data_IF_138848930425
#
_entry.id   IF_138848930425
#
_cell.length_a   1.000
_cell.length_b   1.000
_cell.length_c   1.000
_cell.angle_alpha   90.00
_cell.angle_beta   90.00
_cell.angle_gamma   90.00
#
_symmetry.space_group_name_H-M   'P 1'
#
loop_
_entity.id
_entity.type
_entity.pdbx_description
1 polymer ?
#
# COMPACT_ATOMS: atom_id res chain seq x y z
N UNK A 1 -26.02 -3.76 -27.56
CA UNK A 1 -25.16 -4.78 -27.11
C UNK A 1 -23.61 -4.34 -26.85
N UNK A 2 -23.01 -3.38 -25.95
CA UNK A 2 -21.80 -3.10 -25.71
C UNK A 2 -20.51 -4.41 -25.80
N UNK A 3 -21.13 -5.53 -26.02
CA UNK A 3 -20.07 -6.82 -25.90
C UNK A 3 -19.72 -7.36 -27.53
N UNK A 4 -20.35 -6.75 -28.87
CA UNK A 4 -19.87 -7.38 -29.94
C UNK A 4 -19.31 -6.08 -30.45
N UNK A 5 -18.15 -6.59 -31.05
CA UNK A 5 -17.40 -5.66 -32.26
C UNK A 5 -16.99 -6.58 -33.26
N UNK A 6 -17.69 -5.33 -34.26
CA UNK A 6 -18.12 -5.54 -35.84
C UNK A 6 -16.99 -5.00 -36.92
N UNK A 7 -16.21 -6.18 -37.09
CA UNK A 7 -15.14 -5.60 -37.99
C UNK A 7 -15.17 -6.03 -39.11
N UNK A 8 -14.95 -5.11 -40.01
CA UNK A 8 -15.82 -5.11 -41.69
C UNK A 8 -14.10 -5.21 -42.26
N UNK A 9 -14.21 -6.58 -42.97
CA UNK A 9 -12.74 -6.64 -44.24
C UNK A 9 -13.22 -6.02 -45.45
N UNK A 10 -12.81 -5.00 -46.01
CA UNK A 10 -12.68 -3.92 -46.77
C UNK A 10 -12.33 -4.72 -47.96
N UNK A 11 -11.82 -5.96 -48.05
CA UNK A 11 -11.21 -6.57 -49.34
C UNK A 11 -12.48 -7.79 -50.09
N UNK A 12 -12.77 -8.54 -49.23
CA UNK A 12 -13.82 -9.62 -49.16
C UNK A 12 -15.10 -9.06 -48.70
N UNK A 13 -15.23 -8.01 -47.76
CA UNK A 13 -16.73 -7.84 -47.62
C UNK A 13 -17.27 -9.00 -46.20
N UNK A 14 -16.17 -9.43 -45.86
CA UNK A 14 -16.58 -10.52 -44.84
C UNK A 14 -16.53 -9.75 -43.34
N UNK A 15 -17.87 -9.68 -42.55
CA UNK A 15 -18.38 -9.10 -41.46
C UNK A 15 -17.37 -10.13 -40.52
N UNK A 16 -16.58 -9.79 -39.35
CA UNK A 16 -16.33 -10.40 -38.84
C UNK A 16 -17.09 -9.78 -37.12
N UNK A 17 -17.60 -11.01 -36.31
CA UNK A 17 -17.93 -10.60 -34.92
C UNK A 17 -17.23 -11.00 -34.06
N UNK A 18 -16.53 -10.15 -33.13
CA UNK A 18 -16.26 -11.08 -32.03
C UNK A 18 -17.21 -10.62 -30.83
N UNK A 19 -16.72 -11.45 -29.50
CA UNK A 19 -17.56 -10.97 -28.40
C UNK A 19 -16.77 -11.42 -27.30
N UNK A 20 -17.20 -10.59 -26.05
CA UNK A 20 -15.81 -10.50 -25.26
C UNK A 20 -16.23 -11.73 -24.73
N UNK A 21 -15.29 -12.80 -23.79
CA UNK A 21 -14.95 -13.92 -23.03
C UNK A 21 -15.25 -13.61 -22.05
N UNK A 22 -15.89 -14.53 -20.72
CA UNK A 22 -16.11 -14.34 -19.54
C UNK A 22 -14.92 -13.79 -18.66
N UNK A 23 -13.64 -14.44 -19.40
CA UNK A 23 -12.22 -13.99 -18.83
C UNK A 23 -12.24 -12.16 -19.36
N UNK A 24 -12.09 -12.02 -20.30
CA UNK A 24 -12.13 -10.57 -20.70
C UNK A 24 -13.40 -9.60 -19.80
N UNK A 25 -14.42 -10.11 -19.60
CA UNK A 25 -15.37 -9.40 -18.97
C UNK A 25 -14.95 -9.04 -17.52
N UNK A 26 -14.49 -10.65 -16.63
CA UNK A 26 -13.98 -10.32 -15.52
C UNK A 26 -12.71 -9.16 -15.07
N UNK A 27 -11.53 -9.12 -16.44
CA UNK A 27 -10.68 -8.48 -16.19
C UNK A 27 -11.02 -6.73 -16.75
N UNK A 28 -12.13 -6.70 -17.53
CA UNK A 28 -13.10 -4.90 -17.36
C UNK A 28 -13.76 -4.78 -16.43
N UNK A 29 -14.39 -5.46 -15.79
CA UNK A 29 -15.16 -5.30 -14.60
C UNK A 29 -14.07 -5.26 -13.21
N UNK A 30 -12.80 -5.66 -13.76
CA UNK A 30 -11.95 -5.25 -12.69
C UNK A 30 -11.27 -3.89 -12.81
N UNK A 31 -10.98 -3.46 -14.45
CA UNK A 31 -10.59 -1.94 -14.52
C UNK A 31 -11.56 -1.36 -14.12
N UNK A 32 -12.80 -0.92 -14.25
CA UNK A 32 -13.96 -0.28 -14.73
C UNK A 32 -14.55 0.05 -13.15
N UNK A 33 -14.42 -0.94 -12.00
CA UNK A 33 -14.97 -1.12 -10.51
C UNK A 33 -13.60 -0.17 -9.91
N UNK A 34 -11.92 -0.10 -10.58
CA UNK A 34 -11.16 0.22 -10.37
C UNK A 34 -11.02 2.05 -10.58
N UNK A 35 -11.45 2.36 -11.24
CA UNK A 35 -11.23 3.22 -12.05
C UNK A 35 -12.74 4.36 -11.53
N UNK A 36 -14.05 3.38 -11.22
CA UNK A 36 -15.06 3.32 -10.20
C UNK A 36 -14.61 4.07 -8.61
N UNK A 37 -13.68 3.78 -8.21
CA UNK A 37 -13.24 3.56 -6.87
C UNK A 37 -13.72 2.59 -5.52
N UNK A 38 -14.29 1.56 -6.63
CA UNK A 38 -14.57 0.42 -6.02
C UNK A 38 -13.19 -0.94 -5.90
N UNK A 39 -12.26 -0.45 -5.03
CA UNK A 39 -11.04 -0.91 -4.64
C UNK A 39 -11.06 -2.88 -4.47
N UNK A 40 -12.22 -2.94 -3.61
CA UNK A 40 -12.34 -4.32 -3.03
C UNK A 40 -13.10 -4.92 -4.44
N UNK A 41 -14.04 -4.27 -4.90
CA UNK A 41 -14.72 -5.26 -6.14
C UNK A 41 -13.50 -5.48 -7.05
N UNK A 42 -13.24 -4.26 -7.60
CA UNK A 42 -11.78 -4.32 -8.37
C UNK A 42 -10.86 -5.99 -8.03
N UNK A 43 -10.34 -5.85 -6.56
CA UNK A 43 -9.40 -6.90 -5.89
C UNK A 43 -9.76 -7.87 -6.35
N UNK A 44 -11.35 -8.22 -6.25
CA UNK A 44 -12.36 -9.61 -6.20
C UNK A 44 -12.11 -10.09 -8.15
N UNK A 45 -12.31 -9.40 -8.19
CA UNK A 45 -12.69 -9.82 -9.65
C UNK A 45 -11.55 -10.14 -10.57
N UNK A 46 -10.09 -8.93 -10.19
CA UNK A 46 -8.88 -9.91 -10.45
C UNK A 46 -8.37 -11.15 -9.58
N UNK A 47 -8.81 -11.20 -8.62
CA UNK A 47 -8.37 -12.82 -8.10
C UNK A 47 -9.21 -13.84 -8.57
N UNK A 48 -10.84 -13.31 -9.09
CA UNK A 48 -10.95 -14.42 -9.78
C UNK A 48 -10.29 -14.53 -11.42
N UNK A 49 -9.66 -13.60 -11.95
CA UNK A 49 -9.18 -13.82 -12.83
C UNK A 49 -7.53 -14.65 -12.95
N UNK A 50 -6.91 -14.38 -11.82
CA UNK A 50 -5.62 -15.34 -11.28
C UNK A 50 -6.31 -16.75 -10.75
N UNK A 51 -7.73 -17.38 -10.71
CA UNK A 51 -7.97 -18.51 -10.37
C UNK A 51 -7.77 -19.16 -11.30
N UNK A 52 -8.49 -18.31 -12.93
CA UNK A 52 -8.56 -19.19 -14.34
C UNK A 52 -7.05 -19.05 -14.88
N UNK A 53 -5.80 -17.92 -14.62
CA UNK A 53 -4.50 -17.66 -14.89
C UNK A 53 -3.66 -17.32 -13.66
N UNK A 54 -3.00 -18.09 -12.90
CA UNK A 54 -2.59 -17.92 -11.72
C UNK A 54 -1.36 -17.24 -12.13
N UNK A 55 -0.60 -17.33 -13.62
CA UNK A 55 0.43 -16.48 -13.65
C UNK A 55 0.35 -14.77 -14.73
N UNK A 56 -1.08 -14.53 -14.43
CA UNK A 56 -0.87 -13.62 -15.17
C UNK A 56 -0.72 -12.55 -14.46
N UNK A 57 0.52 -11.77 -14.68
CA UNK A 57 1.20 -10.16 -14.03
C UNK A 57 0.27 -9.53 -13.99
N UNK A 58 -0.67 -8.98 -14.58
CA UNK A 58 -1.62 -7.78 -15.06
C UNK A 58 -2.70 -8.08 -13.42
N UNK A 59 -2.81 -9.26 -13.01
CA UNK A 59 -3.92 -9.07 -12.07
C UNK A 59 -3.22 -8.87 -11.21
N UNK A 60 -2.03 -9.45 -10.82
CA UNK A 60 -1.22 -9.40 -9.41
C UNK A 60 -1.18 -7.60 -9.52
N UNK A 61 -0.79 -6.70 -9.92
CA UNK A 61 -0.43 -5.59 -10.61
C UNK A 61 -2.20 -4.74 -10.08
N UNK A 62 -3.35 -5.51 -10.85
CA UNK A 62 -4.53 -4.88 -10.33
C UNK A 62 -4.59 -4.89 -9.01
N UNK A 63 -4.49 -5.96 -8.03
CA UNK A 63 -4.75 -6.12 -7.04
C UNK A 63 -4.31 -5.17 -5.78
N UNK A 64 -2.69 -5.08 -6.42
CA UNK A 64 -1.75 -4.35 -5.99
C UNK A 64 -1.80 -3.18 -6.03
N UNK A 65 -2.16 -2.36 -6.64
CA UNK A 65 -2.89 -0.84 -7.46
C UNK A 65 -4.22 -0.77 -6.53
N UNK A 66 -5.18 -1.78 -6.57
CA UNK A 66 -6.81 -1.66 -5.69
C UNK A 66 -5.92 -2.03 -3.69
N UNK A 67 -5.62 -2.55 -3.49
CA UNK A 67 -4.88 -2.59 -2.20
C UNK A 67 -4.01 -1.05 -1.64
N UNK A 68 -3.00 -0.75 -2.66
CA UNK A 68 -2.03 0.59 -2.54
C UNK A 68 -3.05 1.74 -2.61
N UNK A 69 -4.43 2.29 -3.27
CA UNK A 69 -5.38 3.07 -3.43
C UNK A 69 -6.43 3.04 -2.10
N UNK A 70 -6.53 1.70 -1.20
CA UNK A 70 -6.52 1.81 -0.12
C UNK A 70 -6.23 2.05 1.28
N UNK A 71 -4.72 2.70 0.74
CA UNK A 71 -3.53 2.70 1.70
C UNK A 71 -3.11 1.06 2.35
N UNK A 72 -3.25 0.20 2.17
CA UNK A 72 -2.83 -1.12 2.52
C UNK A 72 -1.60 -1.55 1.84
N UNK A 73 -1.25 -0.48 2.05
CA UNK A 73 0.68 -0.57 1.45
C UNK A 73 1.41 -1.59 1.38
N UNK A 74 1.45 -2.56 2.60
CA UNK A 74 2.02 -3.74 3.02
C UNK A 74 1.73 -5.24 2.00
N UNK A 75 0.11 -4.95 1.97
CA UNK A 75 -0.43 -5.78 1.24
C UNK A 75 0.14 -5.87 -0.74
N UNK A 76 -0.27 -4.33 -0.97
CA UNK A 76 0.10 -3.98 -2.06
C UNK A 76 1.56 -4.91 -2.40
N UNK A 77 2.32 -4.21 -1.23
CA UNK A 77 4.11 -4.81 -1.88
C UNK A 77 3.97 -6.35 -2.31
N UNK A 78 3.22 -6.98 -1.57
CA UNK A 78 3.75 -8.29 -1.95
C UNK A 78 2.59 -9.41 -3.42
N UNK A 79 1.91 -8.17 -3.32
CA UNK A 79 0.86 -8.44 -4.85
C UNK A 79 1.64 -7.80 -5.87
N UNK A 80 2.38 -6.41 -5.58
CA UNK A 80 3.25 -6.42 -6.54
C UNK A 80 4.47 -7.11 -6.98
N UNK A 81 4.87 -8.14 -5.82
CA UNK A 81 6.26 -8.86 -6.01
C UNK A 81 6.16 -9.90 -6.50
N UNK A 82 4.93 -10.55 -6.34
CA UNK A 82 4.31 -11.62 -7.12
C UNK A 82 4.52 -11.38 -8.83
N UNK A 83 3.40 -10.28 -9.15
CA UNK A 83 3.05 -9.78 -10.36
C UNK A 83 5.12 -9.01 -10.98
N UNK A 84 6.09 -9.70 -10.68
CA UNK A 84 7.18 -8.53 -11.06
C UNK A 84 7.61 -7.28 -11.00
N UNK A 85 6.23 -6.38 -10.50
CA UNK A 85 6.29 -4.95 -10.73
C UNK A 85 7.06 -4.22 -9.30
N UNK A 86 8.65 -3.91 -10.30
CA UNK A 86 9.60 -3.57 -9.20
C UNK A 86 9.37 -2.00 -8.83
N UNK A 87 8.47 -1.36 -9.81
CA UNK A 87 8.50 0.13 -9.80
C UNK A 87 7.51 0.27 -8.96
N UNK A 88 6.10 -0.54 -9.07
CA UNK A 88 4.71 -0.10 -7.97
C UNK A 88 5.36 -0.73 -6.52
N UNK A 89 6.35 -1.55 -6.53
CA UNK A 89 6.81 -2.13 -5.26
C UNK A 89 7.25 -0.97 -4.52
N UNK A 90 8.36 -0.72 -5.24
CA UNK A 90 9.12 0.45 -4.76
C UNK A 90 8.62 1.78 -4.30
N UNK A 91 7.15 2.34 -5.00
CA UNK A 91 5.73 2.97 -4.72
C UNK A 91 5.57 2.98 -3.05
N UNK A 92 4.29 1.57 -3.02
CA UNK A 92 4.40 1.04 -1.70
C UNK A 92 5.21 0.97 -0.82
N UNK A 93 6.84 0.76 -0.99
CA UNK A 93 7.52 0.37 0.18
C UNK A 93 7.30 2.04 0.86
N UNK A 94 7.97 2.66 -0.05
CA UNK A 94 8.16 4.57 0.18
C UNK A 94 6.91 4.55 1.01
N UNK A 95 5.74 4.77 0.75
CA UNK A 95 4.26 5.15 1.51
C UNK A 95 4.71 4.70 2.82
N UNK A 96 4.34 3.12 2.86
CA UNK A 96 4.72 1.98 4.13
C UNK A 96 5.05 2.61 4.94
N UNK A 97 6.61 3.09 4.18
CA UNK A 97 7.79 3.27 5.43
C UNK A 97 7.64 4.81 5.88
N UNK A 98 7.20 6.01 4.96
CA UNK A 98 6.59 7.13 5.64
C UNK A 98 5.44 6.79 6.80
N UNK A 99 4.67 6.35 6.38
CA UNK A 99 3.37 6.14 7.63
C UNK A 99 3.92 5.10 8.95
N UNK A 100 5.04 4.61 9.09
CA UNK A 100 5.65 3.62 9.96
C UNK A 100 6.48 4.94 11.02
N UNK A 101 7.37 5.78 9.71
CA UNK A 101 8.48 6.61 10.37
C UNK A 101 7.02 8.34 10.96
N UNK A 102 6.21 8.48 10.61
CA UNK A 102 5.03 9.26 10.86
C UNK A 102 4.62 9.27 12.68
N UNK A 103 4.42 7.71 12.69
CA UNK A 103 4.43 7.19 14.05
C UNK A 103 5.36 7.06 15.27
N UNK A 104 6.52 6.92 14.54
CA UNK A 104 7.48 6.29 15.80
C UNK A 104 8.06 7.21 15.57
N UNK A 105 8.47 8.52 14.94
CA UNK A 105 9.47 9.45 15.11
C UNK A 105 9.31 10.99 16.09
N UNK A 106 8.08 11.18 15.99
CA UNK A 106 8.29 12.14 17.44
C UNK A 106 7.38 11.11 18.89
N UNK A 107 7.12 10.05 18.48
CA UNK A 107 7.32 8.86 20.16
C UNK A 107 8.66 9.29 20.08
N UNK A 108 10.00 8.88 19.84
CA UNK A 108 11.06 8.87 20.36
C UNK A 108 11.72 10.25 20.09
N UNK A 109 11.02 11.01 20.03
CA UNK A 109 11.51 12.07 19.93
C UNK A 109 11.06 12.99 21.43
N UNK A 110 9.66 12.78 22.17
CA UNK A 110 9.06 12.76 23.70
C UNK A 110 10.13 11.91 24.25
N UNK A 111 9.82 10.36 24.14
CA UNK A 111 11.27 9.89 25.10
C UNK A 111 12.40 10.19 25.34
N UNK A 112 13.12 10.91 24.04
CA UNK A 112 14.38 11.35 24.54
C UNK A 112 14.33 12.78 25.38
N UNK A 113 13.35 13.68 24.71
CA UNK A 113 13.28 15.06 25.71
C UNK A 113 12.86 14.35 27.20
N UNK A 114 12.16 13.45 27.92
CA UNK A 114 11.78 12.90 28.71
C UNK A 114 13.05 12.49 29.51
N UNK A 115 13.45 11.63 29.10
CA UNK A 115 14.83 11.34 29.86
C UNK A 115 15.88 11.94 30.58
N UNK A 116 16.27 13.27 29.41
CA UNK A 116 16.90 13.94 29.56
C UNK A 116 16.69 15.11 30.66
N UNK A 117 15.05 15.58 30.49
CA UNK A 117 14.37 16.44 32.00
C UNK A 117 15.21 15.57 33.23
N UNK A 118 14.72 14.00 33.62
CA UNK A 118 14.68 13.34 34.26
C UNK A 118 16.14 12.92 34.58
N UNK A 119 17.07 13.12 33.62
CA UNK A 119 18.79 13.60 34.17
C UNK A 119 18.76 14.50 35.00
N UNK A 120 18.39 15.76 34.16
CA UNK A 120 18.87 17.25 34.72
C UNK A 120 17.91 17.36 36.34
N UNK A 121 16.69 16.74 36.44
CA UNK A 121 16.24 16.58 37.55
C UNK A 121 17.25 15.45 38.84
N UNK A 122 17.58 14.50 38.44
CA UNK A 122 18.35 13.58 39.58
C UNK A 122 19.69 14.22 39.50
N UNK A 123 20.20 15.05 38.31
CA UNK A 123 21.37 16.03 38.88
C UNK A 123 21.44 17.20 39.73
N UNK A 124 20.29 17.47 39.96
CA UNK A 124 19.93 18.79 40.63
C UNK A 124 19.33 18.45 42.12
N UNK A 125 18.52 17.23 42.00
CA UNK A 125 18.54 16.55 43.32
C UNK A 125 19.85 15.69 44.16
N UNK A 126 20.49 15.85 43.16
CA UNK A 126 21.69 15.09 44.22
C UNK A 126 22.52 16.13 44.39
N UNK A 127 22.83 17.21 43.88
CA UNK A 127 23.37 18.00 44.32
C UNK A 127 22.93 19.20 45.65
N UNK A 128 21.62 19.30 45.47
CA UNK A 128 20.62 20.20 46.77
C UNK A 128 21.40 19.01 48.29
N UNK A 129 20.47 17.58 48.01
CA UNK A 129 21.57 16.65 48.91
C UNK A 129 23.12 16.52 49.07
N UNK A 130 23.95 17.49 48.03
CA UNK A 130 25.18 17.24 48.88
C UNK A 130 25.14 18.44 49.65
N UNK A 131 24.64 19.32 49.58
CA UNK A 131 24.93 20.83 50.19
C UNK A 131 24.07 20.71 51.45
N UNK A 132 22.78 20.16 51.91
CA UNK A 132 22.12 20.26 52.84
C UNK A 132 23.17 19.07 54.14
N UNK A 133 23.44 17.97 53.11
CA UNK A 133 24.89 17.33 54.01
C UNK A 133 26.59 17.99 54.48
N UNK A 134 26.56 18.69 53.56
CA UNK A 134 27.81 19.48 53.91
C UNK A 134 27.88 20.70 54.75
N UNK A 135 26.22 21.22 54.74
CA UNK A 135 26.01 22.76 55.59
C UNK A 135 25.51 21.80 57.76
N UNK A 136 25.54 20.70 57.58
CA UNK A 136 24.95 19.92 58.60
C UNK A 136 25.87 19.50 59.70
N UNK A 137 27.51 19.63 58.96
CA UNK A 137 28.51 19.15 59.47
C UNK A 137 29.71 20.37 60.02
N UNK A 138 29.09 21.42 60.07
CA UNK A 138 30.12 22.64 60.11
C UNK A 138 29.19 23.10 61.83
#
# INVERSE_FOLDING_TARGET
DDDHYYILDKQTGALTVFVITDYGRSVLSAITAYESGRYDESAAAWASVLDRNANMELAYNGIGKALYSQGRYQEAMQYFRNGNNKTWYSKAYKEHRKTLLAFWFPALIIAVLVLYIAAKAIKIIRKTRWVVKGGAAQ
#
